data_IF_015281293928
#
_entry.id   IF_015281293928
#
_cell.length_a   1.000
_cell.length_b   1.000
_cell.length_c   1.000
_cell.angle_alpha   90.00
_cell.angle_beta   90.00
_cell.angle_gamma   90.00
#
_symmetry.space_group_name_H-M   'P 1'
#
loop_
_entity.id
_entity.type
_entity.pdbx_description
1 polymer ?
#
# COMPACT_ATOMS: atom_id res chain seq x y z
N UNK A 1 -27.09 8.28 -18.80
CA UNK A 1 -25.19 8.68 -18.64
C UNK A 1 -24.86 7.60 -17.96
N UNK A 2 -24.60 6.09 -18.00
CA UNK A 2 -24.25 5.11 -17.46
C UNK A 2 -22.77 4.92 -16.52
N UNK A 3 -23.02 5.96 -15.37
CA UNK A 3 -21.98 5.90 -14.59
C UNK A 3 -21.08 4.66 -14.52
N UNK A 4 -20.08 4.25 -14.90
CA UNK A 4 -19.64 3.33 -14.12
C UNK A 4 -19.24 2.56 -13.11
N UNK A 5 -19.84 1.58 -12.92
CA UNK A 5 -19.93 0.48 -11.57
C UNK A 5 -18.61 0.47 -11.10
N UNK A 6 -17.73 1.37 -10.39
CA UNK A 6 -17.01 1.37 -9.72
C UNK A 6 -16.86 0.96 -8.53
N UNK A 7 -15.88 0.11 -8.60
CA UNK A 7 -15.55 -0.36 -6.52
C UNK A 7 -14.48 -0.14 -6.07
N UNK A 8 -13.51 0.59 -6.65
CA UNK A 8 -12.03 0.62 -6.17
C UNK A 8 -11.66 1.76 -6.70
N UNK A 9 -9.98 1.78 -6.32
CA UNK A 9 -8.50 1.66 -7.19
C UNK A 9 -7.64 1.10 -6.88
N UNK A 10 -6.53 1.34 -8.43
CA UNK A 10 -5.39 0.73 -8.31
C UNK A 10 -4.41 2.08 -7.40
N UNK A 11 -3.66 1.11 -6.66
CA UNK A 11 -2.36 2.02 -5.94
C UNK A 11 -1.13 1.62 -6.14
N UNK A 12 -0.35 1.99 -6.99
CA UNK A 12 1.11 1.54 -6.76
C UNK A 12 1.73 1.92 -5.87
N UNK A 13 2.71 1.16 -5.06
CA UNK A 13 3.87 1.40 -4.28
C UNK A 13 5.09 0.86 -5.17
N UNK A 14 6.23 1.01 -4.72
CA UNK A 14 7.74 0.89 -5.13
C UNK A 14 7.76 -0.43 -3.75
N UNK A 15 7.96 -1.59 -3.99
CA UNK A 15 8.47 -2.77 -3.28
C UNK A 15 9.32 -2.72 -2.89
N UNK A 16 9.94 -2.89 -1.99
CA UNK A 16 11.66 -3.11 -1.28
C UNK A 16 12.46 -4.29 -1.92
N UNK A 17 13.22 -3.90 -2.52
CA UNK A 17 14.09 -5.01 -3.11
C UNK A 17 14.97 -5.81 -1.95
N UNK A 18 15.16 -5.76 -1.04
CA UNK A 18 15.87 -6.02 0.47
C UNK A 18 14.70 -7.37 0.97
N UNK A 19 13.36 -7.54 0.42
CA UNK A 19 12.36 -8.64 0.93
C UNK A 19 12.05 -9.16 -0.15
N UNK A 20 11.49 -10.88 0.23
CA UNK A 20 10.47 -11.74 -0.89
C UNK A 20 8.93 -11.24 -0.96
N UNK A 21 9.30 -10.67 0.48
CA UNK A 21 7.54 -10.14 0.67
C UNK A 21 7.24 -8.61 0.37
N UNK A 22 5.87 -8.88 -0.23
CA UNK A 22 4.92 -7.80 -1.17
C UNK A 22 5.03 -6.22 -0.23
N UNK A 23 6.08 -6.25 0.89
CA UNK A 23 6.44 -4.83 1.55
C UNK A 23 6.72 -3.60 0.60
N UNK A 24 6.51 -2.34 1.44
CA UNK A 24 6.92 -1.27 0.46
C UNK A 24 8.07 -0.61 0.36
N UNK A 25 8.81 -0.06 0.30
CA UNK A 25 10.14 0.50 0.06
C UNK A 25 10.43 1.71 1.11
N UNK A 26 10.93 1.75 1.95
CA UNK A 26 10.94 2.36 2.75
C UNK A 26 12.19 3.06 3.78
N UNK A 27 13.26 2.87 3.11
CA UNK A 27 14.75 3.18 3.15
C UNK A 27 15.51 2.57 2.61
N UNK A 28 16.52 4.28 2.40
CA UNK A 28 17.93 3.96 1.67
C UNK A 28 18.73 2.92 0.50
N UNK A 29 17.61 1.94 -0.46
CA UNK A 29 17.98 1.18 -0.77
C UNK A 29 18.76 1.90 -2.68
N UNK A 30 18.22 3.12 -2.41
CA UNK A 30 18.98 3.70 -3.54
C UNK A 30 19.78 5.01 -3.30
N UNK A 31 21.10 4.97 -2.73
CA UNK A 31 21.78 5.60 -2.67
C UNK A 31 21.69 6.67 -1.34
N UNK A 32 21.00 5.60 0.05
CA UNK A 32 21.11 6.97 1.13
C UNK A 32 19.91 7.95 0.92
N UNK A 33 19.16 8.27 -0.15
CA UNK A 33 18.39 8.93 0.06
C UNK A 33 16.94 8.43 -0.54
N UNK A 34 16.73 7.31 0.62
CA UNK A 34 15.57 6.40 0.64
C UNK A 34 14.62 7.07 -0.26
N UNK A 35 13.58 5.89 -0.74
CA UNK A 35 12.08 5.71 -0.94
C UNK A 35 11.64 7.14 0.10
N UNK A 36 11.28 8.22 -0.10
CA UNK A 36 10.05 8.99 1.08
C UNK A 36 8.55 8.27 0.90
N UNK A 37 8.27 7.18 0.50
CA UNK A 37 7.18 6.45 0.58
C UNK A 37 7.29 5.27 1.08
N UNK A 38 6.92 5.53 2.84
CA UNK A 38 6.60 4.05 3.72
C UNK A 38 5.71 3.70 3.34
N UNK A 39 4.48 3.16 2.25
CA UNK A 39 3.07 3.17 2.65
C UNK A 39 2.93 2.11 1.49
N UNK A 40 2.30 1.00 1.60
CA UNK A 40 1.23 1.18 3.27
C UNK A 40 1.52 0.87 4.15
N UNK A 41 1.36 1.44 5.31
CA UNK A 41 1.66 1.39 6.73
C UNK A 41 0.64 0.72 7.37
N UNK A 42 1.62 -0.65 7.67
CA UNK A 42 0.89 -1.37 8.42
C UNK A 42 0.69 -1.38 10.43
N UNK A 43 -0.73 -1.68 10.70
CA UNK A 43 -1.10 -1.05 11.65
C UNK A 43 -1.28 -3.01 12.92
N UNK A 44 -1.36 -2.52 14.04
CA UNK A 44 -1.88 -4.13 14.59
C UNK A 44 -2.94 -4.38 14.40
N UNK A 45 -3.54 -5.93 14.57
CA UNK A 45 -4.68 -6.59 14.52
C UNK A 45 -4.80 -6.27 12.52
N UNK A 46 -3.81 -6.83 11.58
CA UNK A 46 -3.86 -6.54 10.19
C UNK A 46 -4.72 -4.65 9.09
N UNK A 47 -4.36 -4.43 10.80
CA UNK A 47 -4.85 -3.02 10.17
C UNK A 47 -4.04 -2.71 9.01
N UNK A 48 -4.63 -2.28 8.11
CA UNK A 48 -3.58 -1.03 7.14
C UNK A 48 -4.02 0.62 7.47
N UNK A 49 -2.85 1.31 7.23
CA UNK A 49 -3.46 2.93 6.60
C UNK A 49 -2.94 3.13 5.25
N UNK A 50 -3.53 4.10 4.78
CA UNK A 50 -2.93 4.89 3.51
C UNK A 50 -2.45 6.24 3.36
N UNK A 51 -1.50 6.89 3.35
CA UNK A 51 -1.31 8.00 3.25
C UNK A 51 -0.91 8.52 4.94
N UNK A 52 -0.40 7.45 5.79
CA UNK A 52 -0.45 8.14 7.51
C UNK A 52 0.24 8.37 7.65
N UNK A 53 1.47 8.45 7.42
CA UNK A 53 2.60 9.55 7.79
C UNK A 53 2.89 10.87 7.13
N UNK A 54 2.64 11.35 5.65
CA UNK A 54 2.30 12.06 5.25
C UNK A 54 1.55 12.06 3.72
N UNK A 55 1.15 13.13 3.20
CA UNK A 55 0.82 13.48 2.00
C UNK A 55 1.26 12.84 1.09
N UNK A 56 1.37 11.31 0.87
CA UNK A 56 2.22 10.80 -0.45
C UNK A 56 0.99 11.09 -1.73
N UNK A 57 1.15 12.40 -2.16
CA UNK A 57 0.60 12.87 -3.23
C UNK A 57 -0.98 12.59 -3.22
N UNK A 58 -1.63 13.95 -2.60
CA UNK A 58 -3.17 13.64 -2.20
C UNK A 58 -4.37 12.90 -3.43
N UNK A 59 -3.64 13.11 -4.61
CA UNK A 59 -4.65 12.08 -5.51
C UNK A 59 -5.21 10.76 -5.50
N UNK A 60 -3.93 10.09 -4.79
CA UNK A 60 -4.32 8.19 -4.75
C UNK A 60 -4.88 7.81 -3.75
N UNK A 61 -5.82 8.18 -2.74
CA UNK A 61 -6.67 7.76 -2.02
C UNK A 61 -8.38 8.79 -2.09
N UNK A 62 -7.90 10.05 -2.82
CA UNK A 62 -8.57 10.88 -2.94
C UNK A 62 -9.93 10.37 -3.61
N UNK A 63 -9.79 9.68 -4.66
CA UNK A 63 -10.75 8.63 -5.37
C UNK A 63 -11.45 7.65 -3.95
N UNK A 64 -10.90 7.29 -3.49
CA UNK A 64 -11.27 6.31 -2.67
C UNK A 64 -12.80 7.43 -1.33
N UNK A 65 -12.26 8.39 -1.47
CA UNK A 65 -12.68 9.14 -0.30
C UNK A 65 -14.09 9.96 -1.15
N UNK A 66 -13.64 10.78 -2.43
CA UNK A 66 -14.53 11.35 -3.18
C UNK A 66 -16.00 10.71 -3.24
N UNK A 67 -16.05 9.55 -3.78
CA UNK A 67 -16.83 8.35 -4.12
C UNK A 67 -17.02 7.26 -2.96
N UNK A 68 -16.97 7.33 -1.75
CA UNK A 68 -16.73 5.88 -0.88
C UNK A 68 -16.27 5.24 -1.32
N UNK A 69 -15.49 4.45 -1.85
CA UNK A 69 -15.19 3.43 -2.50
C UNK A 69 -14.89 2.36 -1.46
N UNK A 70 -15.22 1.10 -1.26
CA UNK A 70 -14.80 0.23 -0.39
C UNK A 70 -13.74 -0.75 -0.73
N UNK A 71 -12.93 -0.21 -1.77
CA UNK A 71 -11.56 -1.01 -1.49
C UNK A 71 -10.27 -0.20 -2.63
N UNK A 72 -9.46 -0.34 -2.34
CA UNK A 72 -8.37 -0.06 -2.47
C UNK A 72 -7.08 -1.10 -3.32
N UNK A 73 -6.70 -1.29 -4.06
CA UNK A 73 -6.25 -2.62 -4.88
C UNK A 73 -4.69 -2.34 -4.66
N UNK A 74 -3.78 -2.89 -3.62
CA UNK A 74 -2.26 -2.50 -4.25
C UNK A 74 -1.88 -3.33 -4.89
N UNK A 75 -1.36 -2.58 -6.21
CA UNK A 75 -0.39 -2.79 -7.64
C UNK A 75 1.21 -2.52 -7.10
N UNK A 76 2.22 -3.16 -7.54
CA UNK A 76 3.32 -3.52 -7.65
C UNK A 76 4.33 -4.34 -8.44
N UNK A 77 5.53 -3.82 -8.61
CA UNK A 77 7.07 -4.44 -9.31
C UNK A 77 7.62 -5.79 -8.62
N UNK A 78 7.56 -6.57 -8.81
CA UNK A 78 9.07 -7.21 -7.79
C UNK A 78 10.36 -7.15 -8.90
N UNK A 79 11.04 -6.38 -8.00
CA UNK A 79 12.76 -6.28 -8.49
C UNK A 79 13.31 -7.50 -8.16
N UNK A 80 13.13 -8.11 -9.16
CA UNK A 80 14.02 -9.65 -9.38
C UNK A 80 14.56 -9.59 -10.55
N UNK A 81 15.94 -9.52 -10.48
CA UNK A 81 16.52 -9.49 -11.90
C UNK A 81 16.64 -10.57 -12.69
N UNK A 82 15.82 -11.88 -12.48
CA UNK A 82 15.95 -13.29 -12.58
C UNK A 82 14.37 -14.06 -12.68
N UNK A 83 13.44 -13.29 -11.84
CA UNK A 83 12.24 -14.06 -12.13
C UNK A 83 11.16 -14.19 -13.26
N UNK A 84 10.27 -14.77 -13.49
CA UNK A 84 9.32 -14.80 -14.78
C UNK A 84 8.74 -13.30 -14.80
N UNK A 85 8.23 -12.61 -13.41
CA UNK A 85 7.37 -11.48 -13.52
C UNK A 85 8.15 -10.04 -13.31
N UNK A 86 9.68 -10.47 -14.17
CA UNK A 86 10.80 -9.06 -14.61
C UNK A 86 9.63 -8.23 -15.51
N UNK A 87 9.57 -6.86 -14.90
CA UNK A 87 9.17 -5.44 -15.44
C UNK A 87 7.52 -5.77 -15.69
N UNK A 88 6.91 -7.20 -14.74
CA UNK A 88 5.50 -7.02 -14.97
C UNK A 88 4.54 -6.31 -13.45
N UNK A 89 3.97 -5.31 -14.16
CA UNK A 89 2.72 -4.75 -12.82
C UNK A 89 1.49 -5.89 -12.41
N UNK A 90 2.32 -6.48 -11.05
CA UNK A 90 0.64 -7.36 -10.25
C UNK A 90 0.26 -6.42 -9.37
N UNK A 91 -0.71 -7.28 -9.00
CA UNK A 91 -1.50 -7.15 -8.34
C UNK A 91 -1.73 -8.29 -6.81
N UNK A 92 -1.33 -7.11 -5.79
CA UNK A 92 -0.64 -8.19 -4.74
C UNK A 92 -1.55 -8.09 -3.13
N UNK A 93 -2.73 -7.61 -3.45
CA UNK A 93 -3.70 -7.48 -2.34
C UNK A 93 -4.32 -6.22 -2.13
N UNK A 94 -4.82 -6.29 -1.33
CA UNK A 94 -6.22 -4.82 -1.43
C UNK A 94 -6.24 -4.71 -0.14
N UNK A 95 -6.86 -2.81 0.29
CA UNK A 95 -7.56 -2.73 1.48
C UNK A 95 -9.08 -3.00 1.52
N UNK A 96 -9.34 -3.37 2.44
CA UNK A 96 -11.13 -2.95 2.56
C UNK A 96 -11.19 -1.56 3.44
N UNK A 97 -11.35 -0.78 2.86
CA UNK A 97 -12.04 0.55 2.91
C UNK A 97 -12.55 0.90 4.57
N UNK A 98 -12.72 1.21 5.63
CA UNK A 98 -13.27 0.70 7.14
C UNK A 98 -13.34 2.64 7.31
N UNK A 99 -12.45 3.17 7.28
CA UNK A 99 -13.15 4.60 7.79
C UNK A 99 -11.67 5.24 6.83
N UNK A 100 -11.79 7.12 6.68
CA UNK A 100 -11.14 8.01 6.76
C UNK A 100 -11.23 9.08 7.80
N UNK A 101 -9.60 9.83 7.88
CA UNK A 101 -9.59 10.60 8.56
C UNK A 101 -8.94 11.78 8.16
N UNK A 102 -8.82 13.18 8.55
CA UNK A 102 -7.86 13.96 8.39
C UNK A 102 -6.36 14.02 9.62
N UNK A 103 -5.47 13.73 8.81
CA UNK A 103 -4.38 14.03 10.04
C UNK A 103 -3.04 15.37 9.43
N UNK A 104 -2.25 16.00 10.30
CA UNK A 104 -1.44 16.58 9.99
C UNK A 104 0.15 15.85 9.67
N UNK A 105 0.40 16.59 8.31
CA UNK A 105 2.11 15.68 8.44
C UNK A 105 2.69 15.59 9.33
N UNK A 106 3.23 14.84 8.79
CA UNK A 106 4.51 14.44 10.12
C UNK A 106 6.00 14.65 10.16
N UNK A 107 6.43 14.44 9.25
CA UNK A 107 7.72 14.42 8.64
C UNK A 107 8.22 15.12 7.19
N UNK A 108 9.28 15.79 7.40
CA UNK A 108 10.31 15.78 6.47
C UNK A 108 11.40 16.21 7.01
N UNK A 109 12.18 15.09 7.12
CA UNK A 109 13.73 14.93 7.77
C UNK A 109 13.87 15.13 9.05
N UNK A 110 12.99 16.41 10.05
CA UNK A 110 12.74 16.09 11.33
C UNK A 110 12.11 17.20 11.80
N UNK A 111 11.13 18.02 10.64
CA UNK A 111 10.03 19.06 10.96
C UNK A 111 8.72 18.88 10.50
N UNK A 112 7.88 18.97 11.41
CA UNK A 112 6.74 19.02 11.52
C UNK A 112 6.01 19.89 10.54
N UNK A 113 5.37 19.14 9.20
CA UNK A 113 4.92 20.81 8.41
C UNK A 113 3.44 21.34 8.43
N UNK A 114 3.10 20.47 9.63
CA UNK A 114 1.54 20.85 9.48
C UNK A 114 0.60 20.66 8.97
N UNK A 115 0.99 20.48 7.38
CA UNK A 115 -0.40 20.26 6.57
C UNK A 115 -1.13 19.31 6.38
N UNK A 116 -2.37 19.69 6.50
CA UNK A 116 -3.40 18.51 6.93
C UNK A 116 -3.52 17.85 5.87
N UNK A 117 -3.96 16.55 5.68
CA UNK A 117 -3.97 15.40 4.39
C UNK A 117 -5.10 14.44 5.02
N UNK A 118 -5.46 13.65 3.87
CA UNK A 118 -6.52 12.80 4.65
C UNK A 118 -5.65 11.54 4.69
N UNK A 119 -6.01 10.57 5.78
CA UNK A 119 -5.43 8.97 5.86
C UNK A 119 -6.38 8.15 5.45
N UNK A 120 -7.17 7.28 4.57
CA UNK A 120 -7.61 6.00 5.17
C UNK A 120 -7.28 4.96 6.00
N UNK A 121 -8.08 4.07 6.46
CA UNK A 121 -7.87 2.79 7.23
C UNK A 121 -8.48 1.61 6.33
N UNK A 122 -8.31 0.68 7.14
CA UNK A 122 -8.94 -0.66 6.80
C UNK A 122 -8.24 -1.64 6.78
N UNK A 123 -9.26 -2.91 7.14
CA UNK A 123 -8.25 -4.29 6.99
C UNK A 123 -7.57 -4.49 5.95
N UNK A 124 -6.33 -5.21 5.80
CA UNK A 124 -5.06 -5.33 4.98
C UNK A 124 -5.65 -6.71 4.52
N UNK A 125 -5.21 -7.16 3.28
CA UNK A 125 -4.88 -8.52 2.63
C UNK A 125 -3.78 -8.15 1.39
N UNK A 126 -2.87 -9.56 1.94
CA UNK A 126 -1.69 -9.56 0.72
C UNK A 126 -1.12 -10.86 0.84
N UNK A 127 -0.76 -10.97 -0.01
CA UNK A 127 -0.75 -12.37 -0.55
C UNK A 127 0.99 -12.60 -1.25
N UNK A 128 1.33 -13.48 -1.13
CA UNK A 128 2.70 -13.95 -2.21
C UNK A 128 2.70 -13.18 -3.42
N UNK A 129 4.24 -13.01 -3.57
CA UNK A 129 4.23 -12.83 -5.33
C UNK A 129 3.71 -13.52 -6.38
N UNK A 130 4.26 -15.15 -5.79
CA UNK A 130 3.76 -16.48 -6.72
C UNK A 130 1.90 -16.45 -6.72
N UNK A 131 1.53 -15.85 -5.99
CA UNK A 131 0.07 -16.01 -5.83
C UNK A 131 -0.68 -14.94 -6.40
N UNK A 132 0.17 -13.63 -6.91
CA UNK A 132 0.15 -12.23 -7.55
C UNK A 132 -0.94 -12.91 -8.79
N UNK A 133 -1.53 -11.19 -9.30
CA UNK A 133 -2.20 -11.67 -10.41
C UNK A 133 -1.39 -10.08 -11.36
N UNK A 134 -1.39 -10.67 -12.80
CA UNK A 134 -0.89 -9.52 -13.63
C UNK A 134 -1.89 -8.81 -14.04
N UNK A 135 -1.69 -7.28 -13.71
CA UNK A 135 -2.45 -6.27 -14.67
C UNK A 135 -2.89 -6.23 -15.73
N UNK A 136 -1.95 -7.02 -16.34
CA UNK A 136 -2.71 -7.36 -18.16
C UNK A 136 -4.04 -8.65 -18.17
N UNK A 137 -4.13 -9.58 -17.03
CA UNK A 137 -5.15 -10.37 -17.08
C UNK A 137 -6.32 -9.53 -16.24
N UNK A 138 -6.27 -8.59 -15.60
CA UNK A 138 -7.46 -7.96 -15.23
C UNK A 138 -8.22 -7.04 -16.11
N UNK A 139 -6.67 -5.91 -16.73
CA UNK A 139 -7.46 -5.17 -17.14
C UNK A 139 -7.14 -5.08 -18.95
N UNK A 140 -6.62 -6.38 -19.24
CA UNK A 140 -6.49 -6.34 -20.31
C UNK A 140 -5.22 -6.21 -21.42
N UNK A 141 -4.40 -4.92 -20.49
CA UNK A 141 -2.86 -4.14 -20.76
C UNK A 141 -2.38 -3.89 -19.61
N UNK A 142 -0.67 -4.22 -20.28
CA UNK A 142 -0.23 -3.65 -19.32
C UNK A 142 -0.31 -2.42 -18.91
N UNK A 143 -0.13 -2.34 -17.43
CA UNK A 143 -0.18 -0.80 -17.03
C UNK A 143 0.95 0.03 -16.99
N UNK A 144 1.31 1.16 -16.62
CA UNK A 144 2.07 2.70 -17.08
C UNK A 144 2.25 3.43 -15.72
N UNK A 145 3.19 3.52 -15.80
CA UNK A 145 3.46 4.93 -14.30
C UNK A 145 2.54 6.38 -14.67
N UNK A 146 2.04 6.51 -15.95
CA UNK A 146 1.20 7.39 -16.01
C UNK A 146 -0.13 6.96 -15.67
N UNK A 147 -0.30 5.23 -16.02
CA UNK A 147 -1.89 4.81 -15.65
C UNK A 147 -2.12 4.83 -14.03
N UNK A 148 -1.15 5.20 -13.08
CA UNK A 148 -1.20 5.73 -11.92
C UNK A 148 -1.54 6.89 -11.24
N UNK A 149 -1.02 7.95 -12.13
CA UNK A 149 -1.01 9.15 -11.80
C UNK A 149 -2.16 9.63 -12.30
N UNK A 150 -3.19 9.07 -13.24
CA UNK A 150 -4.62 9.51 -13.06
C UNK A 150 -5.12 8.49 -12.66
N UNK A 151 -6.02 8.78 -11.93
CA UNK A 151 -7.26 7.62 -11.01
C UNK A 151 -7.28 6.50 -11.50
N UNK A 152 -6.73 5.33 -11.23
CA UNK A 152 -6.98 4.25 -12.16
C UNK A 152 -8.26 3.16 -11.42
N UNK A 153 -9.12 4.16 -11.86
CA UNK A 153 -10.53 3.08 -11.26
C UNK A 153 -10.52 1.82 -11.61
N UNK A 154 -11.13 0.75 -10.42
CA UNK A 154 -11.54 -0.64 -10.51
C UNK A 154 -12.79 -0.83 -10.46
N UNK A 155 -13.65 -1.50 -11.48
CA UNK A 155 -14.88 -1.95 -11.92
C UNK A 155 -14.97 -3.16 -10.57
N UNK A 156 -16.85 -3.14 -10.98
CA UNK A 156 -17.26 -3.66 -9.51
C UNK A 156 -16.58 -5.34 -10.39
N UNK A 157 -17.17 -5.82 -11.29
CA UNK A 157 -16.44 -6.95 -12.33
C UNK A 157 -15.00 -7.13 -12.05
N UNK A 158 -14.18 -6.01 -12.25
CA UNK A 158 -12.67 -6.21 -12.18
C UNK A 158 -12.13 -6.69 -10.30
N UNK A 159 -13.01 -5.69 -10.04
CA UNK A 159 -12.84 -5.94 -8.06
C UNK A 159 -13.08 -7.63 -7.41
N UNK A 160 -14.16 -7.61 -8.44
CA UNK A 160 -14.74 -9.57 -7.62
C UNK A 160 -13.72 -10.63 -8.58
N UNK A 161 -13.60 -10.26 -9.51
CA UNK A 161 -12.37 -11.16 -10.33
C UNK A 161 -10.77 -11.35 -9.38
N UNK A 162 -10.81 -9.92 -8.76
CA UNK A 162 -9.24 -9.82 -7.68
C UNK A 162 -9.91 -10.64 -6.26
N UNK A 163 -11.25 -9.92 -6.21
CA UNK A 163 -11.30 -10.56 -4.82
C UNK A 163 -12.06 -12.47 -4.79
N UNK A 164 -12.11 -13.26 -5.73
CA UNK A 164 -12.26 -13.98 -6.05
C UNK A 164 -11.28 -14.77 -6.00
N UNK A 165 -10.03 -14.58 -6.72
CA UNK A 165 -9.30 -15.54 -6.25
C UNK A 165 -7.98 -15.04 -5.47
N UNK A 166 -7.89 -14.18 -4.54
CA UNK A 166 -8.01 -14.11 -2.97
C UNK A 166 -8.38 -14.67 -2.00
N UNK A 167 -9.64 -15.78 -2.51
CA UNK A 167 -11.08 -15.55 -0.88
C UNK A 167 -10.12 -16.54 -0.57
N UNK A 168 -9.50 -17.69 -1.17
CA UNK A 168 -8.98 -19.24 -0.82
C UNK A 168 -7.16 -19.12 -0.33
N UNK A 169 -6.55 -18.35 -0.19
CA UNK A 169 -5.69 -17.64 -0.21
C UNK A 169 -4.72 -17.11 0.92
N UNK A 170 -3.59 -17.66 1.06
CA UNK A 170 -3.44 -17.30 2.59
C UNK A 170 -2.83 -15.68 2.80
N UNK A 171 -3.61 -15.24 3.87
CA UNK A 171 -3.31 -13.87 3.88
C UNK A 171 -1.77 -13.69 4.79
N UNK A 172 -1.17 -12.84 4.39
CA UNK A 172 0.57 -12.68 4.90
C UNK A 172 0.69 -11.31 5.34
N UNK A 173 -0.40 -10.49 5.66
CA UNK A 173 -0.42 -9.19 6.12
C UNK A 173 0.79 -9.11 7.50
N UNK A 174 0.43 -9.98 8.73
CA UNK A 174 1.37 -10.25 9.67
C UNK A 174 2.65 -10.88 9.45
N UNK A 175 2.56 -11.15 8.58
CA UNK A 175 3.94 -11.36 7.60
C UNK A 175 4.86 -10.46 7.48
N UNK A 176 3.99 -9.60 6.83
CA UNK A 176 4.78 -8.64 6.01
C UNK A 176 5.25 -7.64 7.19
N UNK A 177 4.18 -7.28 7.88
CA UNK A 177 4.29 -6.32 9.19
C UNK A 177 5.54 -6.94 10.07
N UNK A 178 5.64 -8.00 10.15
CA UNK A 178 6.88 -8.36 10.59
C UNK A 178 8.25 -8.08 10.44
N UNK A 179 8.28 -8.49 8.79
CA UNK A 179 9.33 -7.87 8.01
C UNK A 179 9.79 -6.77 7.45
N UNK A 180 8.72 -5.88 7.86
CA UNK A 180 9.36 -4.35 8.10
C UNK A 180 10.12 -3.99 9.18
N UNK A 181 9.38 -4.94 10.11
CA UNK A 181 10.06 -4.54 11.38
C UNK A 181 11.60 -5.09 11.69
N UNK A 182 11.55 -6.19 11.00
CA UNK A 182 13.01 -6.93 10.85
C UNK A 182 14.17 -5.76 10.26
N UNK A 183 13.07 -5.43 8.82
CA UNK A 183 14.29 -4.70 8.20
C UNK A 183 14.62 -2.72 8.01
N UNK A 184 13.39 -2.31 8.92
CA UNK A 184 12.99 -0.92 9.92
C UNK A 184 13.83 -0.62 10.56
N UNK A 185 15.12 -0.85 10.80
CA UNK A 185 15.87 -0.88 12.22
C UNK A 185 16.11 0.58 12.50
N UNK A 186 15.94 1.92 11.88
CA UNK A 186 16.47 2.77 11.65
C UNK A 186 14.67 3.61 12.16
N UNK A 187 13.57 2.94 11.94
CA UNK A 187 12.34 3.70 12.08
C UNK A 187 11.37 4.45 11.19
N UNK A 188 12.13 4.49 10.13
CA UNK A 188 11.46 4.98 8.99
C UNK A 188 10.06 4.69 8.29
N UNK A 189 9.54 4.02 9.22
CA UNK A 189 8.64 3.27 8.92
C UNK A 189 7.38 3.64 9.83
N UNK A 190 7.80 4.00 11.15
CA UNK A 190 6.79 3.75 12.40
C UNK A 190 7.67 5.09 13.20
N UNK A 191 7.55 5.82 13.40
CA UNK A 191 8.46 7.76 14.20
C UNK A 191 7.44 7.08 15.74
N UNK A 192 8.63 7.05 16.37
CA UNK A 192 7.83 6.44 18.18
C UNK A 192 7.31 7.79 18.68
N UNK A 193 7.55 8.88 18.14
CA UNK A 193 6.96 10.10 18.63
C UNK A 193 5.47 10.42 18.06
N UNK A 194 4.88 9.56 17.25
CA UNK A 194 4.21 10.32 16.16
C UNK A 194 2.95 9.10 15.77
N UNK A 195 3.65 7.72 16.25
CA UNK A 195 2.99 6.95 15.86
C UNK A 195 1.51 7.52 17.79
N UNK A 196 0.53 7.59 17.41
CA UNK A 196 -0.22 7.99 18.68
C UNK A 196 -0.45 6.39 19.82
N UNK A 197 -0.52 5.44 18.72
CA UNK A 197 -0.34 3.68 19.51
C UNK A 197 1.38 3.66 20.06
N UNK A 198 1.63 4.28 20.94
CA UNK A 198 2.69 4.05 21.62
C UNK A 198 2.74 2.57 22.83
N UNK A 199 1.39 1.86 22.07
CA UNK A 199 1.40 0.83 22.89
C UNK A 199 0.69 -0.21 21.94
N UNK A 200 0.78 -0.29 20.78
CA UNK A 200 0.23 -1.28 20.02
C UNK A 200 0.96 -1.25 18.58
N UNK A 201 1.49 -0.23 18.09
CA UNK A 201 2.39 -0.66 16.71
C UNK A 201 3.05 -1.77 16.83
N UNK A 202 2.89 -2.41 16.16
CA UNK A 202 3.27 -4.30 16.33
C UNK A 202 5.33 -4.49 16.24
N UNK A 203 5.90 -2.82 15.61
CA UNK A 203 7.27 -2.71 15.70
C UNK A 203 7.51 -3.03 17.19
N UNK A 204 7.11 -2.58 18.08
CA UNK A 204 7.36 -2.42 19.53
C UNK A 204 7.11 -3.97 20.95
N UNK A 205 6.59 -4.92 19.98
CA UNK A 205 5.86 -6.08 20.79
C UNK A 205 7.36 -7.07 21.09
N UNK A 206 8.80 -6.71 20.65
CA UNK A 206 9.71 -7.68 20.69
C UNK A 206 10.64 -6.64 21.00
N UNK A 207 10.70 -5.72 21.90
CA UNK A 207 11.87 -4.76 23.04
C UNK A 207 11.30 -5.04 24.51
#
# INVERSE_FOLDING_TARGET
>A
MGGEDIAGVLKFYYHSPRSELPIPDFAGDRNDKGSKKTEPHFLPDNMVAENFLKTCYPRNIKAVIDMDLPYLFWVTRKQEENSKIKNSQVVIGYLEVASHEMREDTVSGTELTGKPHHTIYGKGHLYAFDNAIETREIFGKVLTRVDFTHRFHVSHAQAERMLDHFSELDDIVHQCADEIARLDVKGYTCFPEICPVKQGCALYHNL
#
